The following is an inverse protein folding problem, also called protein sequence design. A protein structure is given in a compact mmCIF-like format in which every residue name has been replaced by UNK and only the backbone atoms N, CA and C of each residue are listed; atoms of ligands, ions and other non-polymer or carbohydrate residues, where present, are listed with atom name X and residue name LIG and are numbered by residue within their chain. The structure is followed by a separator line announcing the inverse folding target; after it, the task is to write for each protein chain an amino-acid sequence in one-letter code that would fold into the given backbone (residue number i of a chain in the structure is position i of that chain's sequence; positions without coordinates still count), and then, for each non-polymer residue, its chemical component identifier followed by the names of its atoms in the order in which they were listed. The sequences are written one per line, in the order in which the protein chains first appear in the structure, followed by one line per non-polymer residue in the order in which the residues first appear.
data_IF_311529915572
#
_entry.id   IF_311529915572
#
_cell.length_a   1.000
_cell.length_b   1.000
_cell.length_c   1.000
_cell.angle_alpha   90.00
_cell.angle_beta   90.00
_cell.angle_gamma   90.00
#
_symmetry.space_group_name_H-M   'P 1'
#
loop_
_entity.id
_entity.type
_entity.pdbx_description
1 polymer ?
#
# COMPACT_ATOMS: atom_id res chain seq x y z
N UNK A 1 5.86 -8.53 -4.33
CA UNK A 1 6.01 -7.20 -4.08
C UNK A 1 7.02 -6.09 -4.50
N UNK A 2 7.99 -6.01 -4.33
CA UNK A 2 8.91 -5.13 -4.37
C UNK A 2 8.90 -4.62 -6.32
N UNK A 3 8.52 -5.84 -6.69
CA UNK A 3 8.31 -5.55 -8.25
C UNK A 3 7.25 -4.82 -8.76
N UNK A 4 6.14 -5.00 -8.18
CA UNK A 4 5.02 -4.73 -8.46
C UNK A 4 4.88 -3.23 -7.60
N UNK A 5 5.73 -2.76 -6.60
CA UNK A 5 5.56 -1.04 -6.28
C UNK A 5 6.40 -0.70 -7.22
N UNK A 6 7.66 -1.35 -7.33
CA UNK A 6 8.71 -0.54 -8.66
C UNK A 6 7.75 -0.38 -10.06
N UNK A 7 7.05 -1.34 -10.15
CA UNK A 7 5.92 -1.02 -12.26
C UNK A 7 4.82 0.03 -11.44
N UNK A 8 4.70 0.08 -10.19
CA UNK A 8 3.55 0.83 -9.76
C UNK A 8 4.63 2.65 -9.71
N UNK A 9 5.53 2.78 -9.08
CA UNK A 9 6.15 3.62 -8.93
C UNK A 9 7.00 4.37 -10.40
N UNK A 10 6.89 3.46 -11.19
CA UNK A 10 7.68 3.38 -12.63
C UNK A 10 6.56 4.31 -13.41
N UNK A 11 5.12 3.36 -13.32
CA UNK A 11 4.06 4.25 -14.12
C UNK A 11 3.57 5.79 -13.21
N UNK A 12 3.69 5.57 -11.71
CA UNK A 12 3.13 7.02 -11.41
C UNK A 12 4.50 7.83 -11.67
N UNK A 13 5.50 8.16 -12.06
CA UNK A 13 6.51 8.82 -12.41
C UNK A 13 5.81 9.46 -13.73
N UNK A 14 5.33 9.04 -14.21
CA UNK A 14 4.95 9.56 -16.23
C UNK A 14 3.78 10.13 -15.72
N UNK A 15 3.20 10.85 -14.94
CA UNK A 15 1.51 11.43 -15.01
C UNK A 15 2.31 13.22 -14.14
N UNK A 16 2.92 13.69 -14.66
CA UNK A 16 3.66 15.28 -14.62
C UNK A 16 2.23 15.61 -14.89
N UNK A 17 1.12 15.93 -13.80
CA UNK A 17 0.25 16.85 -13.68
C UNK A 17 0.60 18.16 -12.94
N UNK A 18 1.11 19.22 -13.83
CA UNK A 18 1.54 20.58 -13.43
C UNK A 18 0.00 21.39 -12.89
N UNK A 19 -0.17 21.42 -12.14
CA UNK A 19 -1.25 21.72 -11.15
C UNK A 19 -0.68 23.54 -11.28
N UNK A 20 -0.99 24.16 -11.69
CA UNK A 20 -0.50 25.65 -11.89
C UNK A 20 -1.19 26.19 -10.62
N UNK A 21 -1.39 26.37 -8.98
CA UNK A 21 -2.16 26.35 -8.07
C UNK A 21 -1.18 27.14 -7.01
N UNK A 22 -1.30 28.34 -6.53
CA UNK A 22 -0.83 28.95 -6.00
C UNK A 22 -0.38 28.24 -4.71
N UNK A 23 0.92 28.72 -3.72
CA UNK A 23 1.52 27.97 -2.42
C UNK A 23 0.57 27.27 -1.80
N UNK A 24 0.05 27.36 -1.16
CA UNK A 24 -0.71 26.58 -0.73
C UNK A 24 -1.59 25.18 -1.12
N UNK A 25 -1.84 25.44 -2.57
CA UNK A 25 -2.38 23.82 -3.23
C UNK A 25 -1.12 23.09 -3.45
N UNK A 26 -0.20 23.27 -3.96
CA UNK A 26 1.16 23.00 -3.89
C UNK A 26 1.63 22.26 -2.72
N UNK A 27 1.51 22.76 -1.37
CA UNK A 27 1.58 22.03 -0.04
C UNK A 27 0.77 21.03 0.13
N UNK A 28 -0.93 21.06 -0.01
CA UNK A 28 -1.29 20.29 -0.08
C UNK A 28 -1.18 18.68 -1.37
N UNK A 29 -0.65 19.06 -1.76
CA UNK A 29 -0.43 17.61 -2.79
C UNK A 29 1.22 17.34 -2.92
N UNK A 30 2.13 17.94 -2.13
CA UNK A 30 3.26 17.21 -1.30
C UNK A 30 2.82 16.66 -0.28
N UNK A 31 2.10 17.17 0.75
CA UNK A 31 1.23 16.30 2.02
C UNK A 31 0.61 14.98 1.33
N UNK A 32 0.09 15.32 0.54
CA UNK A 32 -0.91 13.50 0.16
C UNK A 32 -0.24 12.91 -0.35
N UNK A 33 1.21 13.24 -0.99
CA UNK A 33 2.20 12.39 -2.05
C UNK A 33 3.22 11.71 -0.61
N UNK A 34 3.29 12.37 0.67
CA UNK A 34 4.06 11.94 1.93
C UNK A 34 3.04 10.99 2.37
N UNK A 35 1.60 11.20 2.44
CA UNK A 35 1.09 10.34 3.64
C UNK A 35 0.83 9.12 3.03
N UNK A 36 0.41 9.24 1.15
CA UNK A 36 0.34 8.27 1.08
C UNK A 36 1.45 7.30 0.84
N UNK A 37 2.54 7.45 0.48
CA UNK A 37 3.65 7.12 0.63
C UNK A 37 4.48 6.43 1.65
N UNK A 38 4.15 7.17 3.14
CA UNK A 38 4.14 6.43 4.07
C UNK A 38 2.79 5.51 4.61
N UNK A 39 2.34 5.78 4.14
CA UNK A 39 0.89 4.45 4.59
C UNK A 39 1.21 3.37 4.14
N UNK A 40 1.72 3.38 2.57
CA UNK A 40 1.87 2.22 1.86
C UNK A 40 3.26 1.25 2.26
N UNK A 41 3.77 2.28 2.74
CA UNK A 41 5.27 1.96 3.18
C UNK A 41 5.22 1.11 4.48
N UNK A 42 4.52 1.60 5.44
CA UNK A 42 4.49 0.58 6.05
C UNK A 42 3.34 -0.60 6.32
N UNK A 43 2.32 0.25 5.56
CA UNK A 43 1.48 -1.34 5.38
C UNK A 43 2.64 -2.56 4.77
N UNK A 44 3.58 -1.93 3.92
CA UNK A 44 3.91 -3.12 3.63
C UNK A 44 5.51 -3.93 4.46
N UNK A 45 5.95 -3.01 4.83
CA UNK A 45 6.65 -3.13 6.06
C UNK A 45 5.94 -4.32 7.01
N UNK A 46 4.45 -4.18 7.49
CA UNK A 46 4.15 -4.91 8.16
C UNK A 46 3.50 -6.21 7.13
N UNK A 47 3.16 -6.25 6.37
CA UNK A 47 2.69 -7.43 5.75
C UNK A 47 4.45 -8.28 5.32
N UNK A 48 5.46 -7.73 5.32
CA UNK A 48 6.81 -8.50 4.65
C UNK A 48 6.70 -9.53 6.20
N UNK A 49 6.98 -8.62 7.54
CA UNK A 49 6.96 -9.83 8.67
C UNK A 49 6.10 -10.74 8.94
N UNK A 50 4.69 -9.85 8.66
CA UNK A 50 3.60 -11.08 8.84
C UNK A 50 4.01 -12.81 8.14
N UNK A 51 3.98 -12.04 6.40
CA UNK A 51 4.40 -13.25 5.66
C UNK A 51 5.84 -14.27 6.15
N UNK A 52 6.83 -13.28 6.58
CA UNK A 52 7.88 -14.29 6.71
C UNK A 52 7.46 -14.97 8.14
N UNK A 53 6.85 -14.71 8.82
CA UNK A 53 6.14 -15.15 10.30
C UNK A 53 5.37 -16.76 9.88
N UNK A 54 4.23 -16.49 8.94
CA UNK A 54 3.68 -16.97 8.67
C UNK A 54 4.20 -18.63 7.94
N UNK A 55 5.15 -18.04 6.97
CA UNK A 55 6.24 -19.01 6.13
C UNK A 55 7.20 -19.40 6.74
N UNK A 56 7.93 -19.06 7.98
CA UNK A 56 8.56 -19.57 8.86
C UNK A 56 7.58 -21.10 9.65
N UNK A 57 6.72 -20.47 10.37
CA UNK A 57 5.82 -21.56 11.44
C UNK A 57 5.52 -22.54 10.33
N UNK A 58 4.95 -22.16 9.17
CA UNK A 58 4.59 -23.62 8.29
C UNK A 58 5.64 -24.57 7.65
N UNK A 59 7.07 -24.07 7.38
CA UNK A 59 8.43 -24.32 7.12
C UNK A 59 8.51 -25.69 8.13
N UNK A 60 8.33 -24.97 9.85
CA UNK A 60 9.01 -26.14 11.11
C UNK A 60 7.76 -27.16 11.05
N UNK A 61 6.25 -26.12 10.74
CA UNK A 61 5.77 -27.39 10.81
C UNK A 61 5.37 -28.51 9.83
N UNK A 62 5.66 -28.37 9.01
CA UNK A 62 6.28 -29.35 7.23
C UNK A 62 7.45 -30.29 7.82
N UNK A 63 8.24 -29.56 8.66
CA UNK A 63 9.40 -30.16 8.98
C UNK A 63 8.99 -31.09 9.43
N UNK A 64 8.45 -31.11 10.87
CA UNK A 64 8.29 -32.03 11.87
C UNK A 64 7.14 -33.15 11.58
N UNK A 65 6.29 -32.88 10.56
CA UNK A 65 5.11 -33.62 9.71
C UNK A 65 4.97 -33.37 8.16
N UNK A 66 6.12 -34.45 7.55
CA UNK A 66 6.20 -34.51 6.11
C UNK A 66 4.63 -34.17 5.35
N UNK A 67 4.21 -35.42 6.19
CA UNK A 67 2.80 -36.00 5.61
C UNK A 67 1.36 -35.10 5.90
N UNK A 68 1.78 -33.56 6.49
CA UNK A 68 0.73 -32.95 6.84
C UNK A 68 1.22 -31.44 5.57
N UNK A 69 2.24 -31.69 4.69
CA UNK A 69 2.64 -30.48 4.14
C UNK A 69 1.64 -29.93 3.02
N UNK A 70 1.01 -30.53 2.70
CA UNK A 70 -0.15 -30.21 1.42
C UNK A 70 -1.41 -29.50 2.12
N UNK A 71 -1.56 -30.25 3.16
CA UNK A 71 -2.63 -28.74 3.96
C UNK A 71 -2.24 -27.71 4.52
N UNK A 72 -0.69 -27.79 5.18
CA UNK A 72 -0.58 -26.82 5.63
C UNK A 72 0.05 -25.85 4.60
N UNK A 73 0.28 -26.10 3.13
CA UNK A 73 0.60 -24.94 2.53
C UNK A 73 -0.61 -24.37 1.65
N UNK A 74 -1.76 -25.30 2.04
CA UNK A 74 -2.74 -24.47 1.94
C UNK A 74 -3.47 -23.79 2.74
N UNK A 75 -3.41 -24.04 4.21
CA UNK A 75 -3.64 -22.82 4.99
C UNK A 75 -2.63 -21.74 5.15
N UNK A 76 -1.27 -21.65 4.69
CA UNK A 76 -0.42 -21.18 4.21
C UNK A 76 -1.01 -19.80 3.47
N UNK A 77 -1.40 -20.02 2.46
CA UNK A 77 -1.11 -19.21 1.44
C UNK A 77 -2.82 -18.70 1.57
N UNK A 78 -3.90 -18.94 2.02
CA UNK A 78 -4.83 -18.58 2.75
C UNK A 78 -4.50 -16.93 3.83
N UNK A 79 -3.70 -17.57 4.96
CA UNK A 79 -3.06 -16.91 5.73
C UNK A 79 -2.73 -15.99 4.96
N UNK A 80 -1.04 -15.96 4.38
CA UNK A 80 -0.53 -15.46 2.99
C UNK A 80 -1.47 -14.24 2.33
N UNK A 81 -2.59 -14.66 1.70
CA UNK A 81 -3.56 -14.06 1.42
C UNK A 81 -4.12 -13.12 1.80
N UNK A 82 -4.57 -13.28 3.29
CA UNK A 82 -5.18 -12.39 3.96
C UNK A 82 -4.39 -10.92 4.41
N UNK A 83 -3.00 -11.25 4.98
CA UNK A 83 -2.21 -10.36 5.00
C UNK A 83 -2.05 -9.71 4.07
N UNK A 84 -1.45 -9.89 2.82
CA UNK A 84 -1.89 -9.52 1.79
C UNK A 84 -2.87 -8.53 1.61
N UNK A 85 -3.79 -8.41 1.39
CA UNK A 85 -5.29 -7.59 1.55
C UNK A 85 -4.91 -6.47 2.38
N UNK A 86 -4.52 -6.86 3.27
CA UNK A 86 -4.60 -5.88 4.35
C UNK A 86 -3.21 -4.27 3.72
N UNK A 87 -2.23 -4.94 3.30
CA UNK A 87 -1.32 -3.79 2.27
C UNK A 87 -2.26 -3.38 1.29
N UNK A 88 -3.16 -3.98 0.10
CA UNK A 88 -3.68 -3.78 -0.61
C UNK A 88 -4.51 -2.90 -0.41
N UNK A 89 -5.41 -2.55 0.80
CA UNK A 89 -6.19 -1.67 1.08
C UNK A 89 -5.41 -0.66 1.48
N UNK A 90 -4.09 -0.48 1.69
CA UNK A 90 -3.25 0.47 2.27
C UNK A 90 -3.10 1.38 0.37
N UNK A 91 -2.58 0.70 -0.34
CA UNK A 91 -2.30 0.84 -1.75
C UNK A 91 -3.73 1.57 -2.08
N UNK A 92 -4.72 0.83 -2.06
CA UNK A 92 -6.11 1.67 -2.91
C UNK A 92 -6.50 3.06 -2.09
N UNK A 93 -6.48 2.86 -0.58
CA UNK A 93 -6.23 4.26 0.12
C UNK A 93 -5.19 5.37 -0.66
N UNK A 94 -4.17 4.95 -0.40
CA UNK A 94 -3.20 5.66 -1.23
C UNK A 94 -3.56 6.08 -2.71
N UNK A 95 -3.86 5.52 -3.22
CA UNK A 95 -4.54 5.63 -5.23
C UNK A 95 -5.44 6.40 -4.87
N UNK A 96 -6.46 6.16 -4.11
CA UNK A 96 -7.50 7.38 -4.09
C UNK A 96 -6.97 8.67 -3.52
N UNK A 97 -6.16 9.11 -2.91
CA UNK A 97 -5.41 10.65 -2.00
C UNK A 97 -4.73 10.97 -2.95
N UNK A 98 -4.01 10.49 -3.92
CA UNK A 98 -3.37 10.49 -4.91
C UNK A 98 -3.94 11.58 -5.90
N UNK A 99 -4.54 10.49 -6.51
CA UNK A 99 -5.94 10.55 -8.04
C UNK A 99 -7.29 11.21 -7.64
N UNK A 100 -7.88 10.81 -6.42
CA UNK A 100 -9.14 10.93 -6.31
C UNK A 100 -9.50 11.78 -5.30
N UNK A 101 -8.21 12.38 -4.49
CA UNK A 101 -8.76 13.19 -3.33
C UNK A 101 -9.80 13.84 -2.69
N UNK A 102 -10.82 13.37 -1.76
CA UNK A 102 -11.90 14.27 -2.25
C UNK A 102 -11.71 15.58 -1.21
N UNK A 103 -10.40 15.46 -0.86
CA UNK A 103 -10.54 16.88 0.30
C UNK A 103 -10.27 18.26 -0.69
N UNK A 104 -9.32 17.96 -1.51
CA UNK A 104 -9.07 19.40 -2.70
C UNK A 104 -9.96 20.33 -2.47
N UNK A 105 -11.48 19.67 -3.03
CA UNK A 105 -12.49 20.54 -3.33
C UNK A 105 -12.82 21.26 -2.17
N UNK A 106 -12.92 20.22 -0.89
CA UNK A 106 -13.46 20.57 0.52
C UNK A 106 -12.58 21.49 0.95
N UNK A 107 -11.63 21.90 0.70
CA UNK A 107 -10.13 22.25 1.43
C UNK A 107 -9.95 23.88 0.50
N UNK A 108 -10.30 23.81 -0.55
CA UNK A 108 -10.20 24.99 -1.48
C UNK A 108 -11.03 25.92 -1.06
N UNK A 109 -12.75 25.45 -0.73
CA UNK A 109 -13.56 25.98 -0.67
C UNK A 109 -13.40 27.04 1.10
N UNK A 110 -13.07 25.91 1.80
CA UNK A 110 -12.84 26.26 3.18
C UNK A 110 -11.42 27.58 3.09
N UNK A 111 -10.77 27.60 2.56
CA UNK A 111 -9.72 28.73 2.22
C UNK A 111 -10.11 29.78 1.21
N UNK A 112 -11.20 29.71 1.06
CA UNK A 112 -12.40 30.93 0.10
C UNK A 112 -11.26 30.62 -1.39
N UNK A 113 -10.69 29.87 -1.95
CA UNK A 113 -9.69 29.98 -3.31
C UNK A 113 -10.48 29.03 -4.29
N UNK A 114 -11.65 29.58 -4.61
CA UNK A 114 -12.19 28.91 -5.87
C UNK A 114 -11.58 29.51 -7.15
#
# INVERSE_FOLDING_TARGET
MLMVLGFAALAMAAEGNAVEGGHTVGLLMAASVLAAGLGVGLGALGCGVGMGMCSSGCLEATARNPELAGKLTVTMFIGLALIEALTIYALVIALIALYANPLVAKLLAVFGLS
#
